data_IF_857579355187
#
_entry.id   IF_857579355187
#
_cell.length_a   1.000
_cell.length_b   1.000
_cell.length_c   1.000
_cell.angle_alpha   90.00
_cell.angle_beta   90.00
_cell.angle_gamma   90.00
#
_symmetry.space_group_name_H-M   'P 1'
#
loop_
_entity.id
_entity.type
_entity.pdbx_description
1 polymer ?
#
# COMPACT_ATOMS: atom_id res chain seq x y z
N UNK A 1 -11.19 24.58 -3.45
CA UNK A 1 -10.38 25.47 -2.58
C UNK A 1 -9.86 25.16 -1.35
N UNK A 2 -10.70 24.50 0.18
CA UNK A 2 -10.08 23.42 0.97
C UNK A 2 -9.27 22.46 0.32
N UNK A 3 -9.25 22.03 -0.85
CA UNK A 3 -8.14 21.22 -1.39
C UNK A 3 -6.73 21.92 -1.90
N UNK A 4 -7.47 23.02 -2.91
CA UNK A 4 -6.21 24.00 -2.83
C UNK A 4 -5.26 24.24 -1.99
N UNK A 5 -5.91 25.06 -1.54
CA UNK A 5 -5.58 25.62 -0.08
C UNK A 5 -4.32 24.21 0.68
N UNK A 6 -5.31 23.27 0.68
CA UNK A 6 -4.37 21.69 1.44
C UNK A 6 -3.40 21.26 0.34
N UNK A 7 -4.14 21.18 -0.61
CA UNK A 7 -2.47 20.73 -1.82
C UNK A 7 -1.58 21.58 -1.60
N UNK A 8 -1.55 23.32 -1.60
CA UNK A 8 -0.25 24.23 -1.32
C UNK A 8 0.34 23.93 0.01
N UNK A 9 -0.39 23.68 0.70
CA UNK A 9 -0.07 23.16 2.39
C UNK A 9 0.92 21.61 2.18
N UNK A 10 -0.06 21.05 1.30
CA UNK A 10 1.12 19.66 1.21
C UNK A 10 2.16 20.16 0.56
N UNK A 11 2.18 20.43 -0.41
CA UNK A 11 3.43 20.96 -0.89
C UNK A 11 4.33 21.54 -0.55
N UNK A 12 4.19 22.55 0.15
CA UNK A 12 4.82 23.09 1.40
C UNK A 12 5.67 22.51 2.58
N UNK A 13 4.61 21.24 2.76
CA UNK A 13 5.14 20.28 3.67
C UNK A 13 6.18 19.90 3.20
N UNK A 14 5.94 19.36 2.15
CA UNK A 14 7.04 18.10 1.18
C UNK A 14 8.46 18.76 1.34
N UNK A 15 8.06 20.25 0.49
CA UNK A 15 9.46 20.77 0.81
C UNK A 15 9.99 20.77 1.63
N UNK A 16 9.53 20.98 3.15
CA UNK A 16 10.33 21.71 4.02
C UNK A 16 10.67 20.09 4.56
N UNK A 17 10.19 19.34 4.73
CA UNK A 17 10.59 17.77 5.12
C UNK A 17 11.90 17.24 3.55
N UNK A 18 11.95 17.41 2.37
CA UNK A 18 12.73 17.46 1.59
C UNK A 18 14.14 18.21 2.25
N UNK A 19 13.80 19.66 2.70
CA UNK A 19 15.30 19.97 2.93
C UNK A 19 15.71 19.94 4.58
N UNK A 20 15.13 18.90 5.13
CA UNK A 20 15.07 18.35 6.62
C UNK A 20 15.02 19.61 7.49
N UNK A 21 14.01 20.29 6.87
CA UNK A 21 13.22 22.06 7.82
C UNK A 21 12.05 21.10 8.98
N UNK A 22 12.44 20.70 9.65
CA UNK A 22 11.49 19.91 10.91
C UNK A 22 10.44 20.77 11.22
N UNK A 23 11.18 22.28 11.66
CA UNK A 23 9.77 23.41 12.25
C UNK A 23 9.17 23.50 11.36
N UNK A 24 9.26 23.96 10.25
CA UNK A 24 8.50 24.55 9.12
C UNK A 24 7.84 23.19 8.54
N UNK A 25 7.70 21.69 8.91
CA UNK A 25 7.39 20.39 8.87
C UNK A 25 5.99 20.61 9.47
N UNK A 26 6.33 20.45 10.78
CA UNK A 26 4.99 21.00 12.26
C UNK A 26 4.60 21.87 12.23
N UNK A 27 4.72 22.93 11.34
CA UNK A 27 3.52 24.09 10.96
C UNK A 27 2.50 23.81 10.11
N UNK A 28 3.17 23.24 9.04
CA UNK A 28 2.41 22.66 8.08
C UNK A 28 1.53 21.40 8.44
N UNK A 29 2.15 20.74 9.37
CA UNK A 29 1.10 19.55 9.77
C UNK A 29 -0.35 20.01 10.49
N UNK A 30 0.17 21.15 11.24
CA UNK A 30 -0.75 21.81 12.33
C UNK A 30 -1.97 22.62 11.33
N UNK A 31 -1.53 22.70 10.20
CA UNK A 31 -2.36 23.92 9.53
C UNK A 31 -3.59 22.93 8.42
N UNK A 32 -2.84 22.01 8.41
CA UNK A 32 -3.57 20.71 7.45
C UNK A 32 -4.05 19.73 8.96
N UNK A 33 -3.72 20.23 9.85
CA UNK A 33 -5.03 19.61 10.84
C UNK A 33 -6.18 20.89 11.19
N UNK A 34 -5.99 21.72 11.20
CA UNK A 34 -6.95 23.13 11.32
C UNK A 34 -7.69 23.23 10.05
N UNK A 35 -6.97 22.82 9.03
CA UNK A 35 -7.95 22.85 7.55
C UNK A 35 -8.76 21.30 7.42
N UNK A 36 -8.14 20.10 8.01
CA UNK A 36 -9.33 18.87 8.16
C UNK A 36 -10.59 19.21 9.41
N UNK A 37 -10.14 19.63 10.61
CA UNK A 37 -11.19 20.14 11.20
C UNK A 37 -12.38 21.20 10.68
N UNK A 38 -11.97 22.29 9.86
CA UNK A 38 -12.54 22.86 9.60
C UNK A 38 -13.63 22.39 7.87
N UNK A 39 -13.09 21.55 7.40
CA UNK A 39 -13.88 20.61 6.59
C UNK A 39 -14.92 19.66 7.15
N UNK A 40 -14.46 19.30 8.39
CA UNK A 40 -15.14 18.26 9.29
C UNK A 40 -16.54 19.17 9.71
N UNK A 41 -16.33 20.62 9.85
CA UNK A 41 -17.68 21.79 10.63
C UNK A 41 -16.78 21.71 11.47
N UNK A 42 -15.87 21.01 12.06
CA UNK A 42 -15.48 21.82 13.32
C UNK A 42 -15.59 23.48 13.74
N UNK A 43 -15.41 24.03 14.75
CA UNK A 43 -15.13 25.43 15.39
C UNK A 43 -14.14 25.32 15.53
N UNK A 44 -13.06 25.52 14.82
CA UNK A 44 -11.72 26.53 15.56
C UNK A 44 -11.18 27.89 16.02
N UNK A 45 -10.56 27.49 17.52
CA UNK A 45 -9.98 28.20 18.15
C UNK A 45 -8.67 28.66 17.59
N UNK A 46 -8.44 29.94 17.43
CA UNK A 46 -7.60 30.27 16.84
C UNK A 46 -6.24 30.70 17.91
N UNK A 47 -4.84 30.45 17.62
CA UNK A 47 -4.00 31.15 18.28
C UNK A 47 -3.06 32.53 17.95
N UNK A 48 -2.10 33.14 18.62
CA UNK A 48 -1.19 33.93 17.29
C UNK A 48 -0.51 33.83 16.50
N UNK A 49 0.24 32.71 16.63
CA UNK A 49 1.06 32.02 15.93
C UNK A 49 1.21 32.33 14.00
N UNK A 50 2.51 32.93 13.78
CA UNK A 50 2.64 33.46 12.18
C UNK A 50 2.27 32.20 11.84
N UNK A 51 2.03 31.04 11.56
CA UNK A 51 1.30 30.19 10.68
C UNK A 51 0.02 29.83 11.00
N UNK A 52 -0.36 30.58 12.72
CA UNK A 52 -2.12 30.46 12.06
C UNK A 52 -3.02 31.53 11.40
N UNK A 53 -1.93 33.07 11.87
CA UNK A 53 -1.93 34.01 11.17
C UNK A 53 -2.28 33.98 9.44
N UNK A 54 -1.18 33.45 8.82
CA UNK A 54 -0.89 33.08 7.64
C UNK A 54 -2.37 31.97 7.18
N UNK A 55 -2.39 31.23 7.60
CA UNK A 55 -3.80 30.54 6.95
C UNK A 55 -5.26 30.85 7.18
N UNK A 56 -5.21 31.74 8.12
CA UNK A 56 -6.90 32.31 8.47
C UNK A 56 -7.09 33.64 7.69
N UNK A 57 -5.32 34.34 6.85
CA UNK A 57 -5.46 35.18 5.73
C UNK A 57 -5.90 34.43 4.62
N UNK A 58 -5.28 33.17 4.11
CA UNK A 58 -5.41 32.36 3.05
C UNK A 58 -7.41 31.47 2.72
N UNK A 59 -7.46 31.61 4.19
CA UNK A 59 -8.72 31.14 4.51
C UNK A 59 -10.15 32.04 3.90
N UNK A 60 -9.62 33.61 4.30
CA UNK A 60 -10.45 34.55 3.54
C UNK A 60 -10.34 35.02 2.16
N UNK A 61 -9.56 34.87 1.58
CA UNK A 61 -9.61 35.05 -0.21
C UNK A 61 -10.55 33.57 -0.57
N UNK A 62 -11.67 33.75 -0.68
CA UNK A 62 -13.03 33.29 -1.68
C UNK A 62 -12.50 31.63 -1.80
N UNK A 63 -14.17 30.74 -0.85
CA UNK A 63 -14.10 29.66 -0.77
C UNK A 63 -15.28 28.66 -2.33
N UNK A 64 -14.76 27.81 -3.23
CA UNK A 64 -15.75 27.43 -4.04
C UNK A 64 -15.29 25.74 -3.60
N UNK A 65 -16.45 24.89 -3.21
CA UNK A 65 -16.35 23.44 -2.51
C UNK A 65 -16.27 23.16 -4.21
N UNK A 66 -15.39 22.11 -4.17
CA UNK A 66 -15.14 20.74 -5.09
C UNK A 66 -16.37 19.79 -4.95
N UNK A 67 -16.83 19.16 -6.07
CA UNK A 67 -17.68 18.31 -6.12
C UNK A 67 -16.97 17.13 -4.57
N UNK A 68 -17.61 16.14 -4.45
CA UNK A 68 -17.07 15.09 -3.40
C UNK A 68 -16.46 13.94 -4.27
N UNK A 69 -15.29 14.00 -4.30
CA UNK A 69 -14.51 13.39 -5.15
C UNK A 69 -14.72 11.27 -4.41
N UNK A 70 -14.83 10.90 -5.49
CA UNK A 70 -15.28 9.21 -5.70
C UNK A 70 -14.17 8.74 -4.54
N UNK A 71 -14.08 8.40 -3.64
CA UNK A 71 -13.37 7.91 -2.86
C UNK A 71 -12.80 6.01 -3.83
N UNK A 72 -11.26 6.66 -3.42
CA UNK A 72 -10.73 5.16 -4.21
C UNK A 72 -9.78 4.39 -3.16
N UNK A 73 -9.87 2.99 -2.80
CA UNK A 73 -9.40 2.41 -1.85
C UNK A 73 -8.57 1.79 -3.01
N UNK A 74 -7.09 1.15 -2.15
CA UNK A 74 -6.39 -0.10 -2.67
C UNK A 74 -6.74 -1.13 -1.26
N UNK A 75 -6.31 -2.46 -1.06
CA UNK A 75 -6.01 -3.02 -0.33
C UNK A 75 -4.87 -2.61 0.73
N UNK A 76 -4.07 -2.38 0.19
CA UNK A 76 -3.20 -1.67 1.46
C UNK A 76 -3.42 -0.10 1.87
N UNK A 77 -4.31 0.20 1.32
CA UNK A 77 -5.03 2.10 1.92
C UNK A 77 -6.07 1.21 3.36
N UNK A 78 -7.25 0.40 2.55
CA UNK A 78 -7.29 -0.32 3.48
C UNK A 78 -7.10 -0.95 4.89
N UNK A 79 -6.12 -1.43 4.66
CA UNK A 79 -5.34 -2.15 5.73
C UNK A 79 -4.51 -0.85 6.73
N UNK A 80 -4.13 0.04 6.25
CA UNK A 80 -3.85 1.63 6.67
C UNK A 80 -4.70 2.10 7.82
N UNK A 81 -5.95 1.99 7.00
CA UNK A 81 -6.76 2.31 7.88
C UNK A 81 -7.09 1.59 9.27
N UNK A 82 -7.25 0.01 8.77
CA UNK A 82 -7.91 -0.67 9.83
C UNK A 82 -6.69 -1.10 10.79
N UNK A 83 -5.00 -0.86 10.62
CA UNK A 83 -3.93 -0.38 11.54
C UNK A 83 -3.93 0.61 12.72
N UNK A 84 -4.17 2.08 11.74
CA UNK A 84 -4.73 3.40 12.25
C UNK A 84 -5.18 4.44 11.42
N UNK A 85 -6.45 4.93 11.79
CA UNK A 85 -7.54 5.63 10.97
C UNK A 85 -6.60 6.91 10.86
N UNK A 86 -5.71 7.68 11.83
CA UNK A 86 -4.45 8.64 12.18
C UNK A 86 -3.76 8.69 10.76
N UNK A 87 -3.15 7.15 10.69
CA UNK A 87 -1.74 6.76 9.97
C UNK A 87 -2.38 7.41 8.48
N UNK A 88 -3.28 6.84 8.26
CA UNK A 88 -4.24 6.67 7.08
C UNK A 88 -4.32 8.19 6.68
N UNK A 89 -4.77 8.87 7.54
CA UNK A 89 -5.27 10.29 7.43
C UNK A 89 -3.68 10.61 6.98
N UNK A 90 -2.42 10.89 7.73
CA UNK A 90 -1.03 11.54 7.15
C UNK A 90 -0.94 10.61 6.33
N UNK A 91 -0.77 9.70 5.84
CA UNK A 91 -0.22 9.00 4.78
C UNK A 91 -0.85 9.39 3.45
N UNK A 92 -2.53 9.36 3.65
CA UNK A 92 -3.42 9.16 2.34
C UNK A 92 -4.36 10.62 1.83
N UNK A 93 -4.17 11.36 2.68
CA UNK A 93 -5.19 12.69 2.93
C UNK A 93 -4.33 13.87 3.19
N UNK A 94 -3.16 13.91 4.35
CA UNK A 94 -2.31 14.95 3.91
C UNK A 94 -1.35 14.96 3.88
N UNK A 95 -0.94 13.43 3.13
CA UNK A 95 0.61 13.60 2.38
C UNK A 95 1.74 13.66 2.96
N UNK A 96 1.69 13.34 4.07
CA UNK A 96 3.18 13.52 4.81
C UNK A 96 3.66 12.51 4.32
N UNK A 97 5.58 12.87 4.56
CA UNK A 97 6.34 12.01 3.33
C UNK A 97 6.70 11.25 4.64
N UNK A 98 6.90 10.15 4.19
CA UNK A 98 7.53 8.56 5.24
C UNK A 98 8.64 8.54 4.97
N UNK A 99 9.66 8.55 6.39
CA UNK A 99 10.90 8.25 6.43
C UNK A 99 11.55 8.25 5.34
N UNK A 100 12.98 8.41 4.34
CA UNK A 100 13.59 8.23 3.09
C UNK A 100 13.59 6.54 3.10
N UNK A 101 13.15 6.19 1.68
CA UNK A 101 12.57 4.88 1.05
C UNK A 101 13.30 3.92 1.89
N UNK A 102 12.92 3.04 2.93
CA UNK A 102 13.41 2.01 3.46
C UNK A 102 13.66 0.99 2.78
N UNK A 103 15.33 0.32 2.57
CA UNK A 103 15.72 -0.27 2.40
C UNK A 103 15.27 -1.73 1.75
N UNK A 104 14.33 -2.26 2.95
CA UNK A 104 12.95 -3.35 2.14
C UNK A 104 12.54 -2.75 1.15
N UNK A 105 11.61 -1.67 0.94
CA UNK A 105 10.52 -1.38 0.30
C UNK A 105 11.02 -1.47 -1.19
N UNK A 106 12.33 -1.07 -1.21
CA UNK A 106 13.23 -0.37 -2.72
C UNK A 106 13.72 -2.42 -2.86
N UNK A 107 13.68 -2.81 -1.84
CA UNK A 107 14.14 -4.29 -2.15
C UNK A 107 12.94 -5.08 -3.13
N UNK A 108 11.94 -5.16 -2.16
CA UNK A 108 10.67 -5.71 -2.34
C UNK A 108 10.32 -5.21 -3.41
N UNK A 109 10.26 -3.99 -4.41
CA UNK A 109 9.80 -3.63 -5.32
C UNK A 109 10.76 -4.12 -6.56
N UNK A 110 11.97 -4.76 -6.27
CA UNK A 110 12.91 -5.46 -7.17
C UNK A 110 12.64 -6.77 -7.50
N UNK A 111 12.35 -7.47 -6.09
CA UNK A 111 11.82 -8.41 -6.18
C UNK A 111 10.46 -8.90 -7.17
N UNK A 112 9.22 -7.82 -6.70
CA UNK A 112 8.26 -7.72 -7.60
C UNK A 112 8.58 -7.76 -8.89
N UNK A 113 9.35 -6.89 -9.39
CA UNK A 113 9.71 -6.84 -11.18
C UNK A 113 10.69 -7.23 -11.39
N UNK A 114 11.20 -8.83 -11.09
CA UNK A 114 12.05 -9.84 -11.10
C UNK A 114 11.15 -10.55 -11.68
N UNK A 115 10.14 -11.19 -10.43
CA UNK A 115 8.95 -12.07 -10.72
C UNK A 115 8.35 -12.03 -11.80
N UNK A 116 8.02 -10.56 -11.89
CA UNK A 116 6.98 -10.03 -13.22
C UNK A 116 7.76 -10.95 -14.64
N UNK A 117 8.72 -10.15 -14.79
CA UNK A 117 9.34 -10.39 -15.99
C UNK A 117 9.90 -11.74 -15.98
N UNK A 118 9.80 -13.18 -15.08
CA UNK A 118 10.54 -14.37 -14.76
C UNK A 118 9.55 -15.05 -15.35
N UNK A 119 8.11 -14.65 -14.79
CA UNK A 119 6.83 -15.37 -15.06
C UNK A 119 6.18 -14.64 -16.37
N UNK A 120 6.60 -13.67 -16.71
CA UNK A 120 5.74 -12.73 -18.03
C UNK A 120 6.66 -12.97 -18.97
N UNK A 121 7.52 -14.12 -19.41
CA UNK A 121 8.51 -14.09 -20.25
C UNK A 121 8.37 -15.73 -20.47
N UNK A 122 8.26 -15.96 -22.32
CA UNK A 122 8.24 -17.33 -22.20
C UNK A 122 9.80 -17.81 -22.25
N UNK A 123 9.80 -18.90 -21.53
CA UNK A 123 11.14 -19.32 -21.10
C UNK A 123 11.08 -20.60 -20.31
N UNK A 124 12.17 -21.61 -19.89
CA UNK A 124 12.30 -22.29 -18.98
C UNK A 124 12.52 -21.83 -17.66
N UNK A 125 12.04 -22.05 -16.29
CA UNK A 125 12.36 -21.80 -15.17
C UNK A 125 13.67 -22.07 -14.94
N UNK A 126 14.20 -21.51 -14.44
CA UNK A 126 15.85 -22.03 -14.69
C UNK A 126 16.76 -20.50 -13.40
N UNK A 127 17.57 -21.42 -12.90
CA UNK A 127 17.99 -20.15 -11.90
C UNK A 127 18.79 -19.11 -12.88
N UNK A 128 19.58 -19.54 -14.02
CA UNK A 128 20.11 -18.43 -14.59
C UNK A 128 19.13 -17.45 -15.19
N UNK A 129 18.43 -17.82 -15.76
CA UNK A 129 17.21 -16.92 -16.28
C UNK A 129 16.74 -15.64 -14.85
N UNK A 130 16.36 -16.42 -13.68
CA UNK A 130 16.07 -14.96 -12.67
C UNK A 130 17.16 -14.49 -11.99
N UNK A 131 18.15 -14.97 -12.15
CA UNK A 131 19.52 -14.16 -11.77
C UNK A 131 19.98 -13.54 -12.66
N UNK A 132 19.39 -13.36 -14.34
CA UNK A 132 20.16 -12.59 -14.93
C UNK A 132 19.47 -11.69 -14.65
N UNK A 133 17.68 -11.38 -14.93
CA UNK A 133 17.14 -10.92 -14.34
C UNK A 133 17.27 -10.03 -13.23
N UNK A 134 17.56 -10.63 -12.34
CA UNK A 134 17.92 -9.81 -10.84
C UNK A 134 19.29 -8.69 -11.47
N UNK A 135 19.91 -9.43 -11.73
CA UNK A 135 21.29 -8.53 -12.43
C UNK A 135 20.85 -7.09 -13.00
N UNK A 136 19.91 -7.51 -14.31
CA UNK A 136 19.63 -6.15 -14.88
C UNK A 136 18.62 -4.88 -14.30
N UNK A 137 17.88 -5.70 -12.98
CA UNK A 137 16.82 -4.38 -12.22
C UNK A 137 17.80 -4.42 -11.07
N UNK A 138 18.74 -4.90 -10.55
CA UNK A 138 19.34 -4.48 -9.45
C UNK A 138 20.61 -3.16 -9.81
N UNK A 139 20.09 -2.03 -10.10
CA UNK A 139 20.45 -0.56 -10.28
C UNK A 139 21.60 -0.28 -9.12
N UNK A 140 22.55 -0.07 -9.09
CA UNK A 140 23.43 0.71 -8.17
C UNK A 140 23.33 2.08 -7.65
N UNK A 141 23.13 2.12 -6.14
CA UNK A 141 23.43 3.96 -6.04
C UNK A 141 21.40 3.54 -5.55
N UNK A 142 20.64 2.66 -5.41
CA UNK A 142 18.99 2.62 -5.07
C UNK A 142 19.30 2.65 -3.59
N UNK A 143 20.40 2.72 -3.26
CA UNK A 143 20.69 1.89 -1.62
C UNK A 143 21.72 3.21 -0.95
N UNK A 144 21.05 3.78 -0.16
CA UNK A 144 21.87 4.11 1.09
C UNK A 144 23.35 4.26 1.79
N UNK A 145 23.66 2.86 1.65
CA UNK A 145 24.61 2.37 1.91
C UNK A 145 24.91 0.94 0.93
N UNK A 146 26.37 0.97 0.83
CA UNK A 146 27.21 0.24 -0.56
C UNK A 146 27.14 -1.28 -0.27
N UNK A 147 27.31 -1.21 1.82
CA UNK A 147 27.46 -2.93 2.07
C UNK A 147 26.41 -3.21 2.96
N UNK A 148 25.40 -2.52 2.95
CA UNK A 148 24.02 -3.20 2.81
C UNK A 148 23.39 -3.49 1.74
N UNK A 149 23.72 -3.01 0.58
CA UNK A 149 23.24 -3.53 -1.03
C UNK A 149 23.77 -4.64 -1.03
N UNK A 150 25.18 -5.02 -0.93
CA UNK A 150 25.84 -6.28 -1.36
C UNK A 150 24.84 -7.47 -0.72
N UNK A 151 25.04 -7.13 0.99
CA UNK A 151 24.34 -8.39 1.47
C UNK A 151 22.66 -8.54 1.19
N UNK A 152 21.96 -7.35 0.70
CA UNK A 152 20.59 -7.30 0.28
C UNK A 152 20.49 -8.35 -1.01
N UNK A 153 21.81 -7.68 -2.38
CA UNK A 153 21.63 -8.71 -3.43
C UNK A 153 22.11 -9.89 -3.09
N UNK A 154 22.74 -10.63 -1.90
CA UNK A 154 23.15 -11.83 -1.68
C UNK A 154 22.48 -12.69 -1.51
N UNK A 155 21.21 -11.83 -0.70
CA UNK A 155 19.82 -12.28 0.13
C UNK A 155 18.80 -12.79 -1.06
N UNK A 156 19.05 -11.64 -2.22
CA UNK A 156 17.97 -11.91 -3.20
C UNK A 156 18.33 -12.98 -4.02
N UNK A 157 19.73 -13.46 -4.38
CA UNK A 157 20.65 -14.23 -4.99
C UNK A 157 19.80 -15.86 -4.45
N UNK A 158 20.19 -15.84 -3.17
CA UNK A 158 19.33 -17.06 -2.59
C UNK A 158 17.93 -17.51 -2.79
N UNK A 159 17.15 -16.23 -2.07
CA UNK A 159 15.98 -16.39 -2.10
C UNK A 159 15.38 -16.92 -3.60
N UNK A 160 15.84 -16.02 -4.29
CA UNK A 160 15.35 -16.36 -5.90
C UNK A 160 15.94 -18.17 -6.34
N UNK A 161 16.96 -18.38 -6.06
CA UNK A 161 16.73 -19.73 -6.35
C UNK A 161 16.22 -20.40 -6.06
N UNK A 162 16.19 -20.54 -3.95
CA UNK A 162 15.22 -21.44 -4.00
C UNK A 162 13.61 -21.84 -4.43
N UNK A 163 12.91 -20.15 -4.60
CA UNK A 163 11.96 -20.21 -5.47
C UNK A 163 11.97 -20.82 -6.84
N UNK A 164 12.74 -20.76 -7.79
CA UNK A 164 12.96 -21.57 -8.73
C UNK A 164 12.56 -23.09 -8.73
N UNK A 165 13.86 -23.25 -7.64
CA UNK A 165 13.49 -25.05 -7.00
C UNK A 165 12.32 -25.08 -6.50
N UNK A 166 11.55 -24.53 -5.86
CA UNK A 166 10.17 -24.76 -5.50
C UNK A 166 9.10 -25.00 -7.02
N UNK A 167 9.27 -23.80 -7.55
CA UNK A 167 8.71 -23.42 -9.07
C UNK A 167 8.61 -24.90 -10.07
N UNK A 168 9.54 -24.81 -9.92
CA UNK A 168 10.00 -26.07 -10.86
C UNK A 168 9.57 -27.32 -10.55
N UNK A 169 9.26 -27.80 -9.70
CA UNK A 169 8.44 -28.99 -9.45
C UNK A 169 7.19 -29.36 -9.39
N UNK A 170 6.17 -27.94 -9.65
CA UNK A 170 4.81 -27.61 -10.35
C UNK A 170 5.31 -26.23 -11.22
N UNK A 171 5.48 -26.39 -12.44
CA UNK A 171 5.49 -25.52 -13.01
C UNK A 171 4.17 -24.04 -13.68
N UNK A 172 4.12 -23.48 -13.01
CA UNK A 172 2.34 -22.75 -13.06
C UNK A 172 2.46 -22.05 -14.59
N UNK A 173 1.04 -22.54 -15.11
CA UNK A 173 0.58 -21.99 -16.49
C UNK A 173 0.06 -20.62 -16.20
N UNK A 174 0.97 -19.50 -16.41
CA UNK A 174 0.58 -18.41 -16.11
C UNK A 174 -0.23 -17.67 -17.28
N UNK A 175 -1.31 -16.68 -16.72
CA UNK A 175 -1.96 -15.85 -17.14
C UNK A 175 -1.27 -14.69 -17.63
N UNK A 176 -1.34 -13.91 -16.46
CA UNK A 176 -0.73 -12.49 -16.10
C UNK A 176 0.05 -12.46 -15.10
N UNK A 177 1.25 -11.06 -14.82
CA UNK A 177 1.56 -10.83 -14.19
C UNK A 177 1.38 -9.16 -14.14
N UNK A 178 1.64 -9.09 -12.64
CA UNK A 178 1.09 -7.22 -12.44
C UNK A 178 0.06 -6.45 -12.77
N UNK A 179 -1.08 -7.73 -13.11
CA UNK A 179 -2.36 -7.37 -13.45
C UNK A 179 -2.96 -6.48 -12.84
N UNK A 180 -2.87 -4.97 -13.54
CA UNK A 180 -3.48 -3.88 -12.75
C UNK A 180 -5.63 -3.53 -13.39
N UNK A 181 -6.06 -3.72 -12.09
CA UNK A 181 -7.33 -3.49 -12.34
C UNK A 181 -8.16 -2.43 -11.77
N UNK A 182 -9.24 -2.78 -11.34
CA UNK A 182 -10.40 -1.40 -10.59
C UNK A 182 -11.69 -1.83 -11.29
N UNK A 183 -12.06 -1.43 -9.83
CA UNK A 183 -14.09 -1.90 -9.94
C UNK A 183 -14.77 -0.77 -9.43
N UNK A 184 -15.92 -0.95 -9.04
CA UNK A 184 -16.62 -0.31 -8.32
C UNK A 184 -17.32 -1.11 -7.90
N UNK A 185 -17.60 -0.81 -6.26
CA UNK A 185 -17.81 -1.31 -5.01
C UNK A 185 -18.71 -0.44 -4.02
N UNK A 186 -20.00 -0.52 -4.90
CA UNK A 186 -20.97 0.61 -3.86
C UNK A 186 -20.67 2.02 -3.96
N UNK A 187 -20.26 2.30 -5.14
CA UNK A 187 -19.79 3.44 -4.88
C UNK A 187 -18.36 3.81 -4.22
N UNK A 188 -17.41 2.98 -4.18
CA UNK A 188 -16.11 2.83 -3.84
C UNK A 188 -15.40 2.56 -4.66
N UNK A 189 -13.98 3.14 -5.51
CA UNK A 189 -13.35 2.68 -6.54
C UNK A 189 -12.44 2.14 -5.92
N UNK A 190 -12.38 0.64 -6.38
CA UNK A 190 -11.21 0.20 -5.60
C UNK A 190 -10.42 -0.15 -6.85
N UNK A 191 -9.20 -0.29 -6.32
CA UNK A 191 -8.17 -0.34 -7.34
C UNK A 191 -6.88 -1.12 -6.73
N UNK A 192 -5.91 -1.71 -7.55
CA UNK A 192 -4.91 -2.71 -7.21
C UNK A 192 -4.24 -3.69 -8.01
N UNK A 193 -3.86 -4.24 -7.97
CA UNK A 193 -2.30 -4.88 -8.96
C UNK A 193 -2.71 -6.29 -8.39
N UNK A 194 -2.32 -7.17 -9.72
CA UNK A 194 -2.22 -8.59 -9.08
C UNK A 194 -1.05 -9.26 -9.33
N UNK A 195 -0.26 -9.62 -8.48
CA UNK A 195 1.30 -10.33 -9.02
C UNK A 195 1.31 -11.10 -9.84
N UNK A 196 0.83 -12.32 -9.54
CA UNK A 196 0.38 -13.69 -10.51
C UNK A 196 -1.06 -14.05 -10.85
N UNK A 197 -1.17 -14.60 -11.69
CA UNK A 197 -2.50 -15.24 -12.01
C UNK A 197 -2.31 -16.62 -12.80
N UNK A 198 -2.35 -17.62 -12.13
CA UNK A 198 -2.17 -18.65 -12.89
C UNK A 198 -3.82 -19.60 -13.26
N UNK A 199 -4.01 -20.17 -14.65
CA UNK A 199 -5.03 -21.30 -15.15
C UNK A 199 -4.36 -22.17 -14.24
N UNK A 200 -5.61 -22.84 -14.08
CA UNK A 200 -5.78 -24.28 -13.66
C UNK A 200 -7.15 -24.81 -14.18
N UNK A 201 -7.00 -26.38 -14.22
CA UNK A 201 -8.49 -26.81 -14.69
C UNK A 201 -9.51 -26.79 -13.70
N UNK A 202 -9.64 -26.30 -12.56
CA UNK A 202 -10.73 -26.10 -11.66
C UNK A 202 -10.78 -24.47 -11.34
N UNK A 203 -10.18 -23.92 -11.85
CA UNK A 203 -10.36 -22.12 -11.57
C UNK A 203 -9.20 -21.70 -11.77
N UNK A 204 -9.22 -20.19 -11.89
CA UNK A 204 -7.73 -19.00 -11.63
C UNK A 204 -7.43 -19.51 -10.13
N UNK A 205 -5.87 -19.06 -9.79
CA UNK A 205 -5.04 -19.28 -9.18
C UNK A 205 -4.53 -17.99 -8.81
N UNK A 206 -4.39 -17.47 -8.08
CA UNK A 206 -3.71 -15.73 -7.31
C UNK A 206 -3.01 -16.00 -6.58
N UNK A 207 -1.56 -15.65 -6.68
CA UNK A 207 -0.20 -15.18 -6.03
C UNK A 207 -0.26 -13.71 -5.58
N UNK A 208 0.18 -13.73 -4.40
CA UNK A 208 0.63 -12.57 -4.03
C UNK A 208 2.37 -12.66 -3.37
N UNK A 209 2.98 -11.82 -3.90
CA UNK A 209 4.35 -11.75 -3.18
C UNK A 209 4.67 -11.23 -2.21
N UNK A 210 5.29 -11.91 -0.99
CA UNK A 210 6.03 -11.51 0.22
C UNK A 210 7.57 -11.23 0.65
N UNK A 211 8.06 -10.17 0.65
CA UNK A 211 9.58 -10.00 0.93
C UNK A 211 9.80 -10.10 2.38
N UNK A 212 8.69 -10.09 3.16
CA UNK A 212 8.71 -10.14 4.64
C UNK A 212 9.00 -11.20 5.53
N UNK A 213 9.33 -11.28 6.40
CA UNK A 213 10.50 -12.55 7.27
C UNK A 213 9.06 -13.32 7.84
N UNK A 214 7.94 -12.43 8.24
CA UNK A 214 6.70 -12.69 8.70
C UNK A 214 5.96 -13.42 8.45
N UNK A 215 5.39 -14.42 8.23
CA UNK A 215 4.24 -14.94 7.35
C UNK A 215 2.75 -14.49 8.49
N UNK A 216 1.98 -14.85 7.77
CA UNK A 216 0.17 -14.40 7.88
C UNK A 216 -0.02 -15.06 7.13
N UNK A 217 -1.90 -15.65 7.48
CA UNK A 217 -2.27 -16.21 7.29
C UNK A 217 -3.44 -15.68 5.73
N UNK A 218 -3.53 -16.29 5.09
CA UNK A 218 -3.99 -16.32 3.71
C UNK A 218 -5.69 -15.92 3.69
N UNK A 219 -6.66 -16.92 4.76
CA UNK A 219 -7.70 -16.55 5.03
C UNK A 219 -8.09 -14.88 5.48
N UNK A 220 -7.20 -14.04 6.20
CA UNK A 220 -7.43 -13.10 6.95
C UNK A 220 -7.14 -11.74 6.12
N UNK A 221 -6.51 -11.99 4.65
CA UNK A 221 -5.86 -11.26 4.21
C UNK A 221 -6.93 -10.21 3.66
N UNK A 222 -6.73 -9.19 3.13
CA UNK A 222 -7.84 -8.25 3.39
C UNK A 222 -7.54 -7.99 1.29
N UNK A 223 -5.93 -8.05 1.04
CA UNK A 223 -5.40 -8.06 -0.20
C UNK A 223 -5.82 -8.75 -1.15
N UNK A 224 -5.95 -10.56 -0.82
CA UNK A 224 -6.35 -11.81 -1.21
C UNK A 224 -7.98 -11.34 -1.25
N UNK A 225 -8.77 -10.84 -0.75
CA UNK A 225 -10.01 -10.78 -0.87
C UNK A 225 -10.19 -10.03 -1.72
N UNK A 226 -9.75 -8.82 -1.61
CA UNK A 226 -10.22 -8.04 -2.80
C UNK A 226 -9.72 -8.39 -4.64
N UNK A 227 -8.67 -9.59 -4.62
CA UNK A 227 -8.50 -9.63 -5.48
C UNK A 227 -9.46 -10.82 -6.08
N UNK A 228 -9.94 -12.08 -5.39
CA UNK A 228 -11.21 -12.45 -5.31
C UNK A 228 -12.50 -11.69 -5.60
N UNK A 229 -12.71 -10.86 -5.13
CA UNK A 229 -13.55 -9.76 -5.48
C UNK A 229 -13.75 -9.31 -6.50
N UNK A 230 -12.70 -8.52 -7.12
CA UNK A 230 -12.20 -8.32 -8.60
C UNK A 230 -12.57 -9.45 -10.16
N UNK A 231 -11.98 -10.75 -9.78
CA UNK A 231 -12.05 -11.79 -10.72
C UNK A 231 -13.35 -12.42 -10.20
N UNK A 232 -14.25 -12.07 -9.44
CA UNK A 232 -15.75 -12.34 -9.23
C UNK A 232 -16.28 -11.84 -10.32
N UNK A 233 -16.20 -10.83 -10.54
CA UNK A 233 -17.04 -9.82 -11.25
C UNK A 233 -16.80 -9.61 -12.58
N UNK A 234 -15.34 -9.59 -12.70
CA UNK A 234 -14.90 -9.35 -14.17
C UNK A 234 -15.30 -10.05 -14.95
N UNK A 235 -15.46 -9.16 -16.40
CA UNK A 235 -16.53 -9.73 -17.51
C UNK A 235 -15.29 -10.34 -18.22
N UNK A 236 -14.29 -10.30 -17.96
CA UNK A 236 -12.89 -11.16 -18.82
C UNK A 236 -13.53 -12.79 -18.78
N UNK A 237 -13.59 -13.14 -19.79
CA UNK A 237 -13.88 -14.95 -19.62
C UNK A 237 -12.80 -16.00 -18.93
N UNK A 238 -11.47 -15.40 -19.03
CA UNK A 238 -10.38 -16.05 -19.15
C UNK A 238 -10.00 -16.18 -17.59
N UNK A 239 -10.26 -14.74 -17.15
CA UNK A 239 -10.17 -14.33 -15.59
C UNK A 239 -11.40 -14.50 -14.53
N UNK A 240 -12.11 -14.40 -15.25
CA UNK A 240 -13.51 -14.72 -14.36
C UNK A 240 -14.07 -15.85 -13.37
N UNK A 241 -14.03 -15.52 -12.13
CA UNK A 241 -14.64 -16.19 -11.28
C UNK A 241 -14.14 -16.16 -9.74
N UNK A 242 -14.61 -16.93 -8.97
CA UNK A 242 -13.64 -16.60 -7.63
C UNK A 242 -12.73 -17.48 -8.19
N UNK A 243 -10.90 -17.61 -7.22
CA UNK A 243 -10.05 -17.98 -7.47
C UNK A 243 -10.60 -19.45 -6.81
N UNK A 244 -9.64 -20.21 -7.43
CA UNK A 244 -9.64 -22.13 -6.90
C UNK A 244 -8.59 -21.48 -5.77
N UNK A 245 -7.99 -21.09 -5.88
CA UNK A 245 -6.61 -21.00 -4.47
C UNK A 245 -6.39 -18.99 -5.06
N UNK A 246 -6.09 -18.58 -3.49
CA UNK A 246 -5.40 -16.78 -3.69
C UNK A 246 -4.47 -17.36 -2.50
N UNK A 247 -3.04 -17.01 -3.11
CA UNK A 247 -2.45 -17.41 -2.17
C UNK A 247 -1.17 -16.49 -1.73
N UNK A 248 -0.72 -16.31 -0.39
CA UNK A 248 0.16 -15.48 0.06
C UNK A 248 1.76 -16.07 0.00
N UNK A 249 2.82 -15.89 -0.96
CA UNK A 249 4.22 -16.74 -0.92
C UNK A 249 5.20 -15.51 -0.29
N UNK A 250 5.28 -16.49 0.61
CA UNK A 250 6.73 -15.32 1.92
C UNK A 250 7.84 -16.15 1.26
N UNK A 251 8.58 -15.17 0.34
CA UNK A 251 10.06 -15.72 -0.57
C UNK A 251 11.10 -16.10 0.72
N UNK A 252 10.80 -15.37 1.94
CA UNK A 252 11.98 -15.57 3.16
C UNK A 252 11.28 -16.63 3.84
N UNK A 253 10.15 -17.44 3.91
CA UNK A 253 9.74 -18.37 4.34
C UNK A 253 10.63 -19.85 4.27
N UNK A 254 11.48 -20.43 3.76
CA UNK A 254 12.03 -21.73 3.90
C UNK A 254 10.74 -22.68 4.00
N UNK A 255 10.20 -23.17 5.19
CA UNK A 255 9.66 -24.19 5.51
C UNK A 255 8.16 -24.18 5.27
N UNK A 256 7.51 -23.21 4.89
CA UNK A 256 5.96 -22.84 4.20
C UNK A 256 6.26 -21.35 4.17
N UNK A 257 6.89 -21.64 2.52
CA UNK A 257 6.40 -20.25 2.00
C UNK A 257 5.05 -19.71 1.36
N UNK A 258 4.22 -21.14 1.32
CA UNK A 258 3.02 -20.97 0.77
C UNK A 258 1.81 -20.95 2.01
N UNK A 259 0.70 -19.89 1.58
CA UNK A 259 -0.20 -19.99 2.68
C UNK A 259 -1.58 -19.45 1.44
N UNK A 260 -2.23 -20.65 1.32
CA UNK A 260 -3.46 -20.41 0.67
C UNK A 260 -4.82 -19.85 0.94
N UNK A 261 -5.56 -19.79 0.18
CA UNK A 261 -7.28 -19.84 0.98
C UNK A 261 -7.63 -19.92 -0.25
N UNK A 262 -9.09 -20.51 -0.11
CA UNK A 262 -10.09 -20.37 -1.04
C UNK A 262 -11.08 -19.94 -0.50
N UNK A 263 -11.73 -18.65 -1.17
CA UNK A 263 -12.91 -17.56 -0.54
C UNK A 263 -13.75 -18.22 -0.93
N UNK A 264 -14.61 -18.20 -0.19
CA UNK A 264 -16.48 -18.29 -0.39
C UNK A 264 -17.14 -17.16 -0.59
N UNK A 265 -18.30 -17.23 -0.82
CA UNK A 265 -19.22 -15.81 -0.66
C UNK A 265 -19.15 -15.45 0.56
N UNK A 266 -19.37 -15.84 1.76
CA UNK A 266 -19.60 -15.49 2.77
C UNK A 266 -18.50 -14.95 3.44
N UNK A 267 -16.71 -15.78 2.44
CA UNK A 267 -15.27 -14.64 2.98
C UNK A 267 -15.93 -12.87 2.46
N UNK A 268 -15.90 -13.51 0.77
CA UNK A 268 -16.04 -11.78 0.36
C UNK A 268 -17.07 -11.40 1.01
N UNK A 269 -18.40 -11.39 1.22
CA UNK A 269 -18.86 -10.51 1.64
C UNK A 269 -18.96 -9.97 2.73
N UNK A 270 -18.07 -10.81 3.97
CA UNK A 270 -17.03 -9.80 4.80
C UNK A 270 -15.82 -9.14 4.74
N UNK A 271 -15.12 -9.60 3.35
CA UNK A 271 -14.24 -8.19 3.13
C UNK A 271 -15.18 -7.21 2.53
N UNK A 272 -16.21 -6.96 1.30
CA UNK A 272 -17.28 -6.20 1.37
C UNK A 272 -17.35 -5.20 2.50
N UNK A 273 -18.29 -5.77 3.81
CA UNK A 273 -18.55 -4.94 4.99
C UNK A 273 -17.22 -3.83 5.36
N UNK A 274 -15.91 -4.83 5.72
CA UNK A 274 -14.84 -4.34 5.79
C UNK A 274 -14.81 -3.03 5.20
N UNK A 275 -14.24 -3.52 3.69
CA UNK A 275 -14.32 -2.06 3.12
C UNK A 275 -15.34 -1.00 3.10
N UNK A 276 -16.42 -1.40 3.49
CA UNK A 276 -17.63 -0.73 3.82
C UNK A 276 -17.38 0.38 4.93
N UNK A 277 -16.81 -0.43 6.35
CA UNK A 277 -16.59 0.25 7.19
C UNK A 277 -15.74 1.29 7.25
N UNK A 278 -14.49 0.57 6.45
CA UNK A 278 -13.66 1.74 6.24
C UNK A 278 -13.81 2.86 5.57
N UNK A 279 -14.66 2.83 4.47
CA UNK A 279 -14.95 3.99 3.46
C UNK A 279 -16.13 5.23 4.35
N UNK A 280 -17.03 4.43 5.16
CA UNK A 280 -17.57 5.02 6.00
C UNK A 280 -17.06 5.80 6.80
N UNK A 281 -16.10 5.08 7.98
CA UNK A 281 -15.27 6.16 8.99
C UNK A 281 -14.47 7.04 7.57
N UNK A 282 -13.94 6.98 6.53
CA UNK A 282 -13.08 7.87 6.45
C UNK A 282 -13.92 9.24 5.42
N UNK A 283 -15.49 8.88 5.14
CA UNK A 283 -15.85 9.69 4.79
C UNK A 283 -16.76 10.32 5.82
N UNK A 284 -16.90 9.88 7.27
CA UNK A 284 -16.95 10.75 8.18
C UNK A 284 -15.96 11.42 9.15
N UNK A 285 -14.43 10.90 8.10
CA UNK A 285 -13.51 11.94 8.73
C UNK A 285 -12.95 11.57 10.37
N UNK A 286 -13.27 9.80 10.37
CA UNK A 286 -13.08 9.50 11.66
C UNK A 286 -11.63 8.99 11.65
N UNK A 287 -10.96 10.09 11.91
CA UNK A 287 -8.88 10.01 12.15
C UNK A 287 -8.47 9.52 13.06
N UNK A 288 -9.50 9.19 14.21
CA UNK A 288 -8.51 8.64 15.91
C UNK A 288 -7.58 8.32 15.99
N UNK A 289 -6.26 8.27 16.29
CA UNK A 289 -5.16 7.71 17.22
C UNK A 289 -5.46 5.87 17.54
N UNK A 290 -4.71 4.99 16.72
CA UNK A 290 -4.56 3.57 17.73
C UNK A 290 -3.31 3.28 17.89
N UNK A 291 -3.07 3.46 19.25
CA UNK A 291 -1.89 2.92 19.86
C UNK A 291 -2.07 1.52 19.83
N UNK A 292 -0.38 0.88 19.22
CA UNK A 292 -0.17 -0.55 19.35
C UNK A 292 0.96 -0.55 19.10
N UNK A 293 1.70 -1.75 18.81
CA UNK A 293 2.70 -2.41 18.38
C UNK A 293 2.84 -2.33 17.27
N UNK A 294 2.61 -1.83 16.59
CA UNK A 294 2.78 -0.84 15.02
C UNK A 294 2.86 0.56 15.01
N UNK A 295 3.01 1.12 16.04
CA UNK A 295 3.85 2.83 16.44
C UNK A 295 5.12 2.43 17.08
N UNK A 296 5.16 1.55 17.17
CA UNK A 296 7.08 1.37 17.22
C UNK A 296 8.04 1.28 16.18
N UNK A 297 7.27 1.29 14.68
CA UNK A 297 7.89 1.56 13.48
C UNK A 297 7.26 2.33 13.06
N UNK A 298 6.01 3.14 13.12
CA UNK A 298 5.56 4.30 12.93
C UNK A 298 6.14 5.54 12.85
N UNK A 299 6.07 5.55 11.31
CA UNK A 299 7.32 6.93 10.95
C UNK A 299 6.92 8.33 11.35
N UNK A 300 5.76 8.16 11.66
CA UNK A 300 4.68 9.32 12.34
C UNK A 300 5.11 9.78 13.40
N UNK A 301 5.34 8.62 14.30
CA UNK A 301 4.80 8.11 15.96
C UNK A 301 5.74 9.93 16.69
N UNK A 302 6.71 10.05 16.39
CA UNK A 302 7.49 11.59 16.53
C UNK A 302 7.13 12.23 16.15
N UNK A 303 6.82 12.25 14.65
CA UNK A 303 6.68 13.51 14.28
C UNK A 303 5.25 14.61 14.71
N UNK A 304 4.20 13.97 14.28
CA UNK A 304 3.04 14.58 14.43
C UNK A 304 1.88 14.01 15.05
N UNK A 305 2.20 12.80 16.02
CA UNK A 305 0.73 11.89 16.22
C UNK A 305 0.44 12.22 17.95
N UNK A 306 -0.12 12.89 18.18
CA UNK A 306 -0.99 13.29 19.57
C UNK A 306 -1.17 12.33 20.39
N UNK A 307 -1.14 11.10 20.43
CA UNK A 307 -0.96 10.11 21.05
C UNK A 307 0.44 9.94 21.84
N UNK A 308 1.55 10.70 21.58
CA UNK A 308 2.69 10.38 21.72
C UNK A 308 3.53 12.12 21.66
N UNK A 309 3.00 12.82 22.26
CA UNK A 309 3.13 14.33 22.39
C UNK A 309 3.38 14.35 23.41
N UNK A 310 4.35 14.72 24.46
CA UNK A 310 4.50 14.48 25.77
C UNK A 310 4.35 16.28 26.20
#
# INVERSE_FOLDING_TARGET
MASDLKKSYQDKLQRAVAQNDYTNAEKMIKALDVLHKLQAGDTIEWGDEPWETELQNELSDSFVPSPAETLSLSASTVETYLECPLKYRFKQIDKIPESASRPQLTFGNIIHKVLERFHGSEGEITEDQILQILDEEWKSGEFTYMQREEKLKEQAVEMLKRYVDNTKQEPPHVLDTELKFSFDLDGIRIVGMIDRIDNSPNGNKVVDYKTSKRSTPAKNSVQLGIYSLYLQQTEDEKLAGIPETATLYFLRNEEQPEHSHTFTEKDLDAIREKIADVARGIRAKRFEPCSGYHCDWCDYKNLACPAWES
#
